data_IF_760217828932
#
_entry.id   IF_760217828932
#
_cell.length_a   1.000
_cell.length_b   1.000
_cell.length_c   1.000
_cell.angle_alpha   90.00
_cell.angle_beta   90.00
_cell.angle_gamma   90.00
#
_symmetry.space_group_name_H-M   'P 1'
#
loop_
_entity.id
_entity.type
_entity.pdbx_description
1 polymer ?
#
# COMPACT_ATOMS: atom_id res chain seq x y z
N UNK A 1 -38.99 3.52 -8.77
CA UNK A 1 -37.78 2.87 -7.98
C UNK A 1 -36.80 3.26 -8.77
N UNK A 2 -36.27 4.39 -8.06
CA UNK A 2 -35.14 5.50 -8.63
C UNK A 2 -33.67 4.70 -8.36
N UNK A 3 -33.15 3.68 -9.07
CA UNK A 3 -31.80 3.25 -8.90
C UNK A 3 -30.89 3.87 -8.01
N UNK A 4 -30.49 3.66 -6.39
CA UNK A 4 -29.08 3.56 -5.82
C UNK A 4 -27.75 3.14 -6.51
N UNK A 5 -28.07 3.00 -7.61
CA UNK A 5 -27.20 2.68 -8.47
C UNK A 5 -26.08 3.33 -9.34
N UNK A 6 -26.68 4.41 -10.30
CA UNK A 6 -26.21 4.45 -11.35
C UNK A 6 -25.48 6.28 -11.64
N UNK A 7 -25.38 7.16 -10.36
CA UNK A 7 -25.41 8.66 -10.32
C UNK A 7 -23.83 8.20 -10.49
N UNK A 8 -23.06 9.51 -11.03
CA UNK A 8 -21.51 9.79 -11.03
C UNK A 8 -20.77 9.76 -10.04
N UNK A 9 -21.05 10.77 -8.86
CA UNK A 9 -21.22 10.46 -7.22
C UNK A 9 -21.29 8.98 -6.99
N UNK A 10 -22.03 8.22 -7.01
CA UNK A 10 -21.76 7.09 -6.37
C UNK A 10 -20.99 6.11 -6.98
N UNK A 11 -20.57 6.43 -8.55
CA UNK A 11 -19.26 5.92 -8.94
C UNK A 11 -18.08 6.29 -8.15
N UNK A 12 -17.88 7.70 -8.00
CA UNK A 12 -16.82 8.04 -7.26
C UNK A 12 -16.49 8.03 -5.84
N UNK A 13 -17.58 8.03 -5.23
CA UNK A 13 -17.76 7.15 -3.62
C UNK A 13 -16.96 5.91 -4.02
N UNK A 14 -17.60 5.01 -4.82
CA UNK A 14 -17.09 3.55 -4.93
C UNK A 14 -15.79 3.35 -5.09
N UNK A 15 -14.99 4.12 -5.79
CA UNK A 15 -13.93 4.32 -6.36
C UNK A 15 -12.84 4.40 -5.08
N UNK A 16 -13.46 5.59 -3.91
CA UNK A 16 -12.62 5.99 -3.25
C UNK A 16 -13.05 4.96 -1.94
N UNK A 17 -13.75 4.02 -1.91
CA UNK A 17 -13.96 3.23 -0.74
C UNK A 17 -13.73 1.99 -0.83
N UNK A 18 -13.37 1.24 -2.32
CA UNK A 18 -12.67 0.60 -2.75
C UNK A 18 -11.50 0.41 -2.72
N UNK A 19 -11.06 1.73 -3.40
CA UNK A 19 -9.39 1.98 -3.48
C UNK A 19 -8.77 2.44 -1.97
N UNK A 20 -9.64 2.63 -0.68
CA UNK A 20 -8.96 3.27 0.03
C UNK A 20 -9.09 1.54 0.71
N UNK A 21 -10.06 0.54 0.70
CA UNK A 21 -9.87 -0.97 1.14
C UNK A 21 -8.51 -0.93 0.86
N UNK A 22 -8.37 -1.29 -0.44
CA UNK A 22 -7.35 -2.11 -1.20
C UNK A 22 -5.90 -1.30 -1.01
N UNK A 23 -5.74 -0.20 -0.77
CA UNK A 23 -4.67 0.76 0.24
C UNK A 23 -4.63 0.21 1.80
N UNK A 24 -5.19 -0.19 2.26
CA UNK A 24 -5.31 -0.50 3.91
C UNK A 24 -4.66 -2.09 4.00
N UNK A 25 -5.43 -2.64 2.73
CA UNK A 25 -5.31 -4.26 2.83
C UNK A 25 -3.71 -4.40 2.42
N UNK A 26 -3.30 -3.68 1.33
CA UNK A 26 -2.20 -3.44 0.78
C UNK A 26 -0.70 -3.36 2.03
N UNK A 27 -0.95 -2.17 2.65
CA UNK A 27 -0.12 -1.45 4.11
C UNK A 27 -0.42 -1.99 5.25
N UNK A 28 -1.05 -1.86 5.93
CA UNK A 28 -1.44 -2.00 7.12
C UNK A 28 -1.22 -3.01 7.56
N UNK A 29 -1.39 -4.51 7.28
CA UNK A 29 -0.90 -5.27 7.76
C UNK A 29 0.63 -5.65 7.91
N UNK A 30 1.44 -5.35 6.42
CA UNK A 30 2.97 -5.08 6.54
C UNK A 30 3.13 -4.05 7.76
N UNK A 31 2.81 -3.14 7.54
CA UNK A 31 3.25 -2.29 8.89
C UNK A 31 2.91 -2.68 10.20
N UNK A 32 1.48 -3.09 10.45
CA UNK A 32 1.68 -3.56 12.04
C UNK A 32 2.92 -4.70 12.49
N UNK A 33 2.64 -5.44 11.58
CA UNK A 33 4.12 -6.61 12.01
C UNK A 33 5.33 -5.75 12.09
N UNK A 34 5.52 -4.88 11.27
CA UNK A 34 6.93 -4.38 11.49
C UNK A 34 7.20 -3.64 12.70
N UNK A 35 5.63 -2.72 12.85
CA UNK A 35 6.04 -1.78 14.17
C UNK A 35 6.03 -2.64 15.30
N UNK A 36 4.97 -3.85 15.79
CA UNK A 36 5.02 -4.70 16.63
C UNK A 36 6.22 -5.75 16.96
N UNK A 37 7.15 -5.92 15.78
CA UNK A 37 8.17 -6.52 15.54
C UNK A 37 9.09 -5.52 16.63
N UNK A 38 9.43 -4.67 15.88
CA UNK A 38 10.32 -3.38 16.77
C UNK A 38 10.27 -3.00 18.57
N UNK A 39 9.02 -2.95 18.45
CA UNK A 39 8.51 -3.18 19.76
C UNK A 39 8.71 -4.25 21.01
N UNK A 40 8.49 -5.67 20.20
CA UNK A 40 9.08 -6.67 20.97
C UNK A 40 10.76 -6.82 20.89
N UNK A 41 11.46 -6.37 20.02
CA UNK A 41 12.77 -6.45 19.49
C UNK A 41 13.48 -5.67 20.88
N UNK A 42 12.91 -5.09 21.05
CA UNK A 42 13.36 -3.44 22.18
C UNK A 42 12.60 -3.76 23.80
N UNK A 43 11.76 -5.21 23.72
CA UNK A 43 11.53 -5.07 25.30
C UNK A 43 12.25 -6.56 26.60
N UNK A 44 13.51 -6.47 26.11
CA UNK A 44 14.26 -7.49 26.75
C UNK A 44 14.04 -8.82 27.10
N UNK A 45 12.84 -9.30 27.13
CA UNK A 45 12.64 -10.37 27.59
C UNK A 45 12.00 -11.18 26.59
N UNK A 46 12.22 -11.26 24.94
CA UNK A 46 12.26 -11.92 24.09
C UNK A 46 13.09 -12.28 23.72
N UNK A 47 13.14 -14.50 23.52
CA UNK A 47 14.31 -14.35 22.71
C UNK A 47 13.90 -13.63 21.37
N UNK A 48 15.33 -13.07 20.39
CA UNK A 48 14.93 -12.02 19.41
C UNK A 48 14.46 -12.85 18.08
N UNK A 49 13.59 -12.63 18.18
CA UNK A 49 13.42 -12.43 16.65
C UNK A 49 14.31 -11.85 15.13
N UNK A 50 15.06 -12.68 14.78
CA UNK A 50 16.28 -12.35 13.76
C UNK A 50 15.21 -11.44 12.59
N UNK A 51 16.35 -10.83 12.35
CA UNK A 51 15.45 -9.43 10.65
C UNK A 51 14.61 -10.03 9.92
N UNK A 52 15.49 -11.12 9.53
CA UNK A 52 14.69 -12.48 8.47
C UNK A 52 13.64 -12.69 8.84
N UNK A 53 12.87 -13.15 10.17
CA UNK A 53 12.16 -13.77 10.60
C UNK A 53 10.78 -12.19 10.53
N UNK A 54 11.36 -11.03 11.34
CA UNK A 54 10.18 -9.96 11.27
C UNK A 54 9.90 -10.09 9.64
N UNK A 55 10.94 -9.48 9.20
CA UNK A 55 10.49 -9.42 7.54
C UNK A 55 9.50 -10.66 7.13
N UNK A 56 9.96 -11.76 7.13
CA UNK A 56 9.74 -13.00 6.19
C UNK A 56 7.34 -12.80 7.36
N UNK A 57 7.65 -12.59 8.41
CA UNK A 57 6.21 -12.40 9.02
C UNK A 57 5.55 -11.18 8.38
N UNK A 58 6.18 -10.35 8.10
CA UNK A 58 5.79 -9.27 7.91
C UNK A 58 5.10 -9.35 6.48
N UNK A 59 5.71 -9.78 5.24
CA UNK A 59 5.49 -10.40 3.98
C UNK A 59 4.44 -11.51 3.90
N UNK A 60 4.58 -12.45 5.20
CA UNK A 60 3.45 -13.73 4.85
C UNK A 60 1.86 -12.99 5.09
N UNK A 61 1.79 -11.74 6.57
CA UNK A 61 0.52 -11.53 6.82
C UNK A 61 0.37 -10.20 5.42
N UNK A 62 0.85 -9.54 5.24
CA UNK A 62 0.73 -8.51 4.04
C UNK A 62 0.39 -9.74 3.02
N UNK A 63 0.88 -10.63 2.54
CA UNK A 63 0.32 -11.37 1.32
C UNK A 63 -0.81 -12.18 1.12
N UNK A 64 -1.03 -12.81 2.68
CA UNK A 64 -2.57 -13.48 2.82
C UNK A 64 -3.79 -11.97 2.94
N UNK A 65 -3.37 -11.05 3.01
CA UNK A 65 -4.32 -9.83 3.23
C UNK A 65 -4.35 -9.49 2.01
N UNK A 66 -3.65 -9.53 1.42
CA UNK A 66 -3.92 -9.17 -0.30
C UNK A 66 -4.50 -10.24 -1.03
N UNK A 67 -4.09 -11.61 -0.77
CA UNK A 67 -5.29 -12.47 -1.41
C UNK A 67 -6.66 -12.77 -1.05
N UNK A 68 -6.29 -12.40 0.05
CA UNK A 68 -8.25 -12.48 0.40
C UNK A 68 -8.87 -11.19 -0.06
N UNK A 69 -7.66 -10.32 0.19
CA UNK A 69 -8.88 -8.62 -0.39
C UNK A 69 -9.18 -8.85 -2.14
N UNK A 70 -7.63 -9.51 -2.88
CA UNK A 70 -8.27 -9.56 -4.39
C UNK A 70 -9.33 -10.80 -4.28
N UNK A 71 -9.25 -11.65 -3.71
CA UNK A 71 -10.42 -12.94 -3.77
C UNK A 71 -11.84 -12.33 -3.50
N UNK A 72 -12.12 -11.66 -2.59
CA UNK A 72 -13.27 -10.56 -2.23
C UNK A 72 -13.62 -9.64 -3.33
N UNK A 73 -12.90 -9.10 -4.09
CA UNK A 73 -12.89 -7.90 -5.13
C UNK A 73 -13.42 -8.99 -6.19
N UNK A 74 -12.73 -10.13 -6.61
CA UNK A 74 -13.24 -10.89 -7.63
C UNK A 74 -14.81 -11.97 -7.44
N UNK A 75 -14.65 -11.96 -6.10
CA UNK A 75 -16.00 -12.65 -5.47
C UNK A 75 -17.23 -11.89 -6.28
N UNK A 76 -17.39 -10.31 -5.62
CA UNK A 76 -18.46 -9.28 -5.45
C UNK A 76 -18.08 -9.14 -7.16
N UNK A 77 -17.30 -8.92 -8.36
CA UNK A 77 -17.49 -9.50 -9.70
C UNK A 77 -18.47 -10.50 -10.45
N UNK A 78 -17.96 -11.33 -9.39
CA UNK A 78 -18.41 -12.65 -10.40
C UNK A 78 -19.84 -12.69 -10.03
N UNK A 79 -20.15 -12.29 -8.62
CA UNK A 79 -21.60 -12.51 -8.22
C UNK A 79 -22.48 -11.14 -8.73
N UNK A 80 -21.58 -10.52 -9.73
CA UNK A 80 -22.64 -9.12 -10.08
C UNK A 80 -23.28 -8.39 -9.15
N UNK A 81 -22.30 -8.30 -8.07
CA UNK A 81 -22.92 -7.90 -6.65
C UNK A 81 -23.15 -6.47 -6.94
N UNK A 82 -23.16 -5.97 -7.60
CA UNK A 82 -23.07 -4.49 -7.74
C UNK A 82 -23.89 -4.40 -9.46
N UNK A 83 -23.49 -4.47 -10.85
CA UNK A 83 -24.26 -4.71 -12.08
C UNK A 83 -23.75 -5.41 -12.96
N UNK A 84 -21.72 -5.23 -13.18
CA UNK A 84 -21.73 -6.23 -14.33
C UNK A 84 -20.67 -6.85 -13.96
N UNK A 85 -20.35 -8.02 -14.34
CA UNK A 85 -18.56 -8.80 -14.62
C UNK A 85 -17.65 -7.90 -14.76
N UNK A 86 -16.94 -8.04 -13.75
CA UNK A 86 -15.48 -7.38 -13.70
C UNK A 86 -15.79 -5.75 -13.20
N UNK A 87 -16.89 -5.49 -13.09
CA UNK A 87 -16.96 -4.04 -12.73
C UNK A 87 -16.11 -3.29 -11.73
N UNK A 88 -15.89 -4.03 -10.32
CA UNK A 88 -15.07 -3.48 -9.67
C UNK A 88 -12.97 -3.31 -10.52
N UNK A 89 -12.91 -4.33 -11.25
CA UNK A 89 -11.97 -3.94 -11.60
C UNK A 89 -11.96 -3.55 -12.84
N UNK A 90 -12.58 -3.37 -13.72
CA UNK A 90 -12.40 -2.71 -14.82
C UNK A 90 -13.18 -1.33 -15.02
N UNK A 91 -13.94 -0.97 -14.30
CA UNK A 91 -14.49 0.91 -13.80
C UNK A 91 -14.07 1.06 -12.56
N UNK A 92 -14.57 0.38 -11.68
CA UNK A 92 -13.89 1.27 -9.89
C UNK A 92 -12.68 1.37 -10.02
N UNK A 93 -11.54 0.66 -9.96
CA UNK A 93 -10.14 0.85 -9.66
C UNK A 93 -9.75 1.96 -10.64
N UNK A 94 -9.68 1.72 -11.96
CA UNK A 94 -9.32 2.70 -12.42
C UNK A 94 -9.58 4.02 -12.64
N UNK A 95 -10.68 4.18 -11.71
CA UNK A 95 -11.20 5.21 -11.48
C UNK A 95 -10.33 6.33 -10.19
N UNK A 96 -9.95 4.97 -9.14
CA UNK A 96 -9.30 5.49 -8.01
C UNK A 96 -7.68 5.58 -8.48
N UNK A 97 -7.22 5.28 -9.49
CA UNK A 97 -5.88 5.64 -10.07
C UNK A 97 -6.07 7.12 -10.82
N UNK A 98 -6.85 7.11 -11.74
CA UNK A 98 -6.69 8.41 -12.73
C UNK A 98 -6.47 9.81 -11.59
N UNK A 99 -5.77 10.69 -12.09
CA UNK A 99 -5.31 11.84 -11.63
C UNK A 99 -5.78 13.04 -12.36
N UNK A 100 -6.46 14.34 -11.90
CA UNK A 100 -7.22 15.40 -12.24
C UNK A 100 -8.93 15.44 -12.03
N UNK A 101 -9.40 16.02 -11.91
CA UNK A 101 -11.17 16.28 -11.68
C UNK A 101 -11.44 15.74 -13.10
N UNK A 102 -10.92 16.67 -13.87
CA UNK A 102 -12.00 16.19 -15.31
C UNK A 102 -11.82 15.16 -15.95
N UNK A 103 -10.59 14.44 -15.40
CA UNK A 103 -10.41 12.89 -15.96
C UNK A 103 -11.48 11.63 -15.05
N UNK A 104 -11.29 12.01 -13.66
CA UNK A 104 -12.18 11.29 -12.92
C UNK A 104 -13.61 11.49 -13.63
N UNK A 105 -13.93 12.96 -13.33
CA UNK A 105 -14.92 13.21 -13.95
C UNK A 105 -16.07 12.49 -14.99
N UNK A 106 -15.08 12.71 -16.27
CA UNK A 106 -15.50 12.31 -17.31
C UNK A 106 -15.32 10.55 -17.33
N UNK A 107 -14.52 9.75 -16.49
CA UNK A 107 -14.66 8.33 -16.54
C UNK A 107 -16.84 7.71 -15.73
N UNK A 108 -16.28 8.84 -14.39
CA UNK A 108 -17.62 8.68 -13.69
C UNK A 108 -19.09 9.09 -14.58
N UNK A 109 -18.33 9.56 -15.85
CA UNK A 109 -19.94 10.02 -16.43
C UNK A 109 -20.60 10.78 -15.83
N UNK A 110 -19.98 11.93 -15.31
CA UNK A 110 -20.25 13.24 -13.87
C UNK A 110 -20.29 14.52 -15.58
N UNK A 111 -21.23 15.19 -15.14
CA UNK A 111 -21.36 16.59 -15.92
C UNK A 111 -20.33 17.19 -15.62
N UNK A 112 -19.46 17.35 -14.12
CA UNK A 112 -18.67 18.48 -13.48
C UNK A 112 -19.02 19.58 -12.74
N UNK A 113 -20.57 19.64 -12.92
CA UNK A 113 -21.07 20.67 -12.52
C UNK A 113 -21.91 20.56 -11.19
N UNK A 114 -21.86 19.60 -10.50
CA UNK A 114 -22.66 19.24 -9.47
C UNK A 114 -21.85 19.09 -8.41
N UNK A 115 -22.28 20.05 -6.95
CA UNK A 115 -21.54 20.30 -5.95
C UNK A 115 -21.35 18.72 -5.20
N UNK A 116 -22.24 17.70 -5.59
CA UNK A 116 -22.46 16.30 -5.05
C UNK A 116 -21.19 15.29 -5.96
N UNK A 117 -20.80 15.63 -6.98
CA UNK A 117 -19.88 15.05 -7.74
C UNK A 117 -18.41 15.19 -7.40
N UNK A 118 -18.27 16.81 -6.95
CA UNK A 118 -16.90 17.43 -6.51
C UNK A 118 -16.54 17.44 -4.97
N UNK A 119 -17.69 17.24 -4.36
CA UNK A 119 -17.80 16.35 -2.81
C UNK A 119 -17.07 14.76 -2.69
N UNK A 120 -17.74 14.40 -3.62
CA UNK A 120 -17.11 13.07 -4.01
C UNK A 120 -16.24 13.18 -5.02
N UNK A 121 -15.23 13.62 -5.52
CA UNK A 121 -13.80 13.94 -6.17
C UNK A 121 -13.28 14.60 -5.12
N UNK A 122 -13.19 15.46 -4.36
CA UNK A 122 -12.49 15.40 -3.23
C UNK A 122 -12.22 14.67 -2.18
N UNK A 123 -13.20 13.87 -1.96
CA UNK A 123 -12.58 12.48 -1.42
C UNK A 123 -11.51 11.32 -1.38
N UNK A 124 -12.17 11.51 -2.88
CA UNK A 124 -11.58 10.59 -4.11
C UNK A 124 -9.91 11.17 -3.61
N UNK A 125 -9.81 12.51 -4.15
CA UNK A 125 -8.65 12.71 -4.57
C UNK A 125 -7.75 12.86 -2.93
N UNK A 126 -7.98 13.34 -1.92
CA UNK A 126 -7.28 13.29 -0.47
C UNK A 126 -6.88 11.62 -0.34
N UNK A 127 -7.65 10.62 -0.76
CA UNK A 127 -6.89 9.31 -0.27
C UNK A 127 -6.23 9.23 -1.27
N UNK A 128 -5.92 9.31 -2.98
CA UNK A 128 -4.78 9.47 -3.60
C UNK A 128 -3.78 10.15 -3.29
N UNK A 129 -3.84 11.51 -3.05
CA UNK A 129 -3.34 12.01 -2.32
C UNK A 129 -1.86 11.03 -1.59
N UNK A 130 -2.97 10.70 -0.24
CA UNK A 130 -2.38 9.52 0.43
C UNK A 130 -1.76 8.40 0.29
N UNK A 131 -2.41 7.96 -0.51
CA UNK A 131 -1.78 6.81 -1.40
C UNK A 131 -0.47 7.09 -1.78
N UNK A 132 -0.42 7.97 -2.66
CA UNK A 132 1.01 8.61 -3.37
C UNK A 132 2.13 8.82 -2.15
N UNK A 133 1.83 9.24 -0.87
CA UNK A 133 2.39 9.99 -0.27
C UNK A 133 3.01 8.31 0.59
N UNK A 134 1.89 7.20 0.79
CA UNK A 134 2.60 6.18 1.20
C UNK A 134 3.41 5.42 0.72
N UNK A 135 3.55 5.42 -0.84
CA UNK A 135 3.98 4.92 -1.81
C UNK A 135 5.78 5.29 -1.54
N UNK A 136 5.54 6.75 -1.36
CA UNK A 136 6.78 7.43 -1.56
C UNK A 136 7.66 7.03 0.23
N UNK A 137 7.21 6.93 0.94
CA UNK A 137 7.14 6.80 2.07
C UNK A 137 7.70 5.27 3.02
N UNK A 138 6.94 4.33 2.00
CA UNK A 138 7.03 3.53 2.38
C UNK A 138 8.69 2.29 2.38
N UNK A 139 9.25 3.21 1.57
CA UNK A 139 10.79 2.75 1.01
C UNK A 139 11.45 3.69 2.28
N UNK A 140 11.29 4.25 2.84
CA UNK A 140 11.72 5.25 4.37
C UNK A 140 11.65 4.27 5.29
N UNK A 141 10.42 4.00 5.55
CA UNK A 141 9.90 3.11 6.42
C UNK A 141 10.28 1.96 6.85
N UNK A 142 10.81 1.25 5.75
CA UNK A 142 11.52 -0.62 5.83
C UNK A 142 12.84 -0.01 6.03
N UNK A 143 13.81 0.84 5.21
CA UNK A 143 14.80 1.22 5.53
C UNK A 143 15.01 1.59 7.28
N UNK A 144 14.40 2.36 7.76
CA UNK A 144 14.72 2.53 8.84
C UNK A 144 14.57 1.29 9.71
N UNK A 145 13.57 0.55 9.73
CA UNK A 145 12.87 0.00 10.34
C UNK A 145 14.37 -1.28 10.41
N UNK A 146 14.48 -1.93 9.34
CA UNK A 146 15.85 -2.53 8.86
C UNK A 146 17.02 -2.06 9.84
N UNK A 147 17.17 -0.71 9.67
CA UNK A 147 18.49 -0.05 10.80
C UNK A 147 18.60 -0.45 11.98
N UNK A 148 16.89 0.07 12.51
CA UNK A 148 16.76 -0.06 14.04
C UNK A 148 16.88 -1.76 14.50
N UNK A 149 16.53 -2.50 13.47
CA UNK A 149 16.85 -4.25 13.87
C UNK A 149 18.53 -4.59 13.47
N UNK A 150 18.74 -3.83 12.92
CA UNK A 150 20.31 -4.35 12.83
C UNK A 150 21.22 -3.41 13.94
N UNK A 151 21.09 -2.61 14.04
CA UNK A 151 21.35 -1.55 15.59
C UNK A 151 20.90 -2.50 16.91
N UNK A 152 20.14 -3.14 16.77
CA UNK A 152 19.59 -3.94 17.81
C UNK A 152 20.56 -5.53 18.32
N UNK A 153 20.56 -6.16 16.77
CA UNK A 153 21.05 -6.93 16.93
C UNK A 153 22.81 -7.18 16.81
N UNK A 154 23.13 -5.95 16.51
CA UNK A 154 24.52 -5.71 16.75
C UNK A 154 24.62 -5.58 18.11
N UNK A 155 24.27 -5.13 19.19
CA UNK A 155 24.30 -5.25 20.72
C UNK A 155 24.10 -5.95 21.15
N UNK A 156 23.28 -6.86 20.64
CA UNK A 156 22.93 -8.52 21.33
C UNK A 156 24.33 -9.73 21.16
N UNK A 157 25.10 -8.60 19.84
CA UNK A 157 25.93 -10.46 19.12
C UNK A 157 27.47 -10.21 19.94
N UNK A 158 27.41 -9.31 20.33
CA UNK A 158 28.99 -8.89 20.54
C UNK A 158 29.44 -8.04 22.34
N UNK A 159 29.95 -9.63 22.53
CA UNK A 159 30.82 -8.98 24.20
C UNK A 159 31.25 -7.80 24.50
N UNK A 160 32.00 -7.42 23.77
CA UNK A 160 32.16 -5.54 23.57
C UNK A 160 31.90 -5.23 22.14
N UNK A 161 30.96 -3.98 22.26
CA UNK A 161 30.27 -3.39 21.29
C UNK A 161 31.15 -2.35 20.09
N UNK A 162 31.60 -2.73 18.93
CA UNK A 162 31.94 -2.97 17.74
C UNK A 162 31.11 -2.74 16.62
N UNK A 163 32.15 -1.16 16.48
CA UNK A 163 31.43 -0.62 15.45
C UNK A 163 31.17 -1.06 13.47
N UNK A 164 32.26 -1.67 13.63
CA UNK A 164 32.22 -1.81 12.01
C UNK A 164 31.20 -3.71 11.97
N UNK A 165 31.10 -3.81 13.39
CA UNK A 165 30.17 -5.41 13.45
C UNK A 165 28.85 -4.61 13.37
N UNK A 166 28.38 -3.40 13.80
CA UNK A 166 26.87 -2.54 13.47
C UNK A 166 26.65 -2.13 12.62
N UNK A 167 27.86 -1.87 11.69
CA UNK A 167 27.54 -1.15 10.14
C UNK A 167 27.11 -2.89 9.92
N UNK A 168 27.70 -3.91 9.71
CA UNK A 168 27.88 -4.86 8.71
C UNK A 168 26.29 -5.44 9.17
N UNK A 169 25.74 -5.49 10.41
CA UNK A 169 24.57 -6.08 10.44
C UNK A 169 23.54 -5.15 10.32
N UNK A 170 23.63 -3.62 9.88
CA UNK A 170 22.66 -3.05 9.68
C UNK A 170 22.41 -3.08 7.97
N UNK A 171 23.51 -3.48 7.51
CA UNK A 171 24.19 -3.78 5.95
C UNK A 171 23.07 -4.77 5.24
N UNK A 172 23.42 -5.81 6.68
CA UNK A 172 22.46 -7.28 5.98
C UNK A 172 20.83 -7.09 6.28
N UNK A 173 20.73 -6.43 7.22
CA UNK A 173 19.31 -6.08 7.75
C UNK A 173 18.57 -4.86 6.39
N UNK A 174 19.47 -4.27 6.02
CA UNK A 174 18.75 -3.60 4.64
C UNK A 174 18.47 -4.12 3.63
N UNK A 175 19.57 -5.18 3.50
CA UNK A 175 19.52 -5.85 2.05
C UNK A 175 18.27 -6.69 2.31
N UNK A 176 17.91 -7.42 3.79
CA UNK A 176 16.59 -7.97 3.48
C UNK A 176 15.32 -7.02 3.49
N UNK A 177 15.31 -6.13 4.22
CA UNK A 177 14.25 -4.97 4.26
C UNK A 177 13.85 -4.65 2.16
N UNK A 178 15.32 -4.43 1.98
CA UNK A 178 14.88 -3.88 0.48
C UNK A 178 14.22 -4.89 -0.18
N UNK A 179 14.76 -5.90 -0.21
CA UNK A 179 13.94 -7.45 -1.03
C UNK A 179 12.69 -7.70 -0.32
N UNK A 180 12.48 -7.40 1.13
CA UNK A 180 11.01 -7.54 1.34
C UNK A 180 10.41 -6.13 0.98
N UNK A 181 10.93 -5.31 0.76
CA UNK A 181 9.97 -3.82 0.16
C UNK A 181 9.92 -4.03 -1.62
N UNK A 182 10.40 -4.90 -1.99
CA UNK A 182 10.51 -4.93 -3.94
C UNK A 182 9.18 -6.43 -3.63
N UNK A 183 9.00 -7.16 -2.83
CA UNK A 183 8.01 -7.98 -2.82
C UNK A 183 6.81 -7.83 -2.18
N UNK A 184 6.91 -6.58 -1.36
CA UNK A 184 5.81 -6.04 -0.89
C UNK A 184 4.95 -5.35 -2.05
N UNK A 185 6.01 -4.36 -2.62
CA UNK A 185 5.37 -3.57 -3.54
C UNK A 185 4.48 -4.65 -4.86
N UNK A 186 5.61 -5.25 -5.27
CA UNK A 186 4.53 -6.36 -6.42
C UNK A 186 3.44 -6.82 -6.00
N UNK A 187 3.46 -7.44 -5.00
CA UNK A 187 1.98 -8.03 -4.35
C UNK A 187 1.15 -6.97 -4.02
N UNK A 188 1.69 -5.47 -3.84
CA UNK A 188 0.29 -4.39 -3.13
C UNK A 188 0.18 -3.80 -4.55
N UNK A 189 1.01 -3.90 -5.60
CA UNK A 189 0.46 -3.46 -6.62
C UNK A 189 -0.71 -4.71 -7.82
N UNK A 190 -1.11 -5.40 -7.72
CA UNK A 190 -1.74 -6.62 -7.91
C UNK A 190 -2.77 -6.21 -6.71
N UNK A 191 -3.05 -6.07 -5.65
CA UNK A 191 -4.11 -6.01 -4.50
C UNK A 191 -4.84 -4.55 -4.41
N UNK A 192 -4.11 -3.80 -5.05
CA UNK A 192 -4.77 -2.20 -5.39
C UNK A 192 -5.30 -2.04 -7.17
N UNK A 193 -5.29 -3.67 -7.77
CA UNK A 193 -5.46 -3.36 -9.40
C UNK A 193 -4.41 -2.02 -9.96
N UNK A 194 -3.38 -1.56 -10.11
CA UNK A 194 -2.97 -0.95 -10.88
C UNK A 194 -3.10 -1.37 -12.36
N UNK A 195 -3.80 -0.07 -12.95
CA UNK A 195 -3.99 -0.39 -14.16
C UNK A 195 -2.85 -0.59 -15.27
N UNK A 196 -3.24 -0.74 -16.46
CA UNK A 196 -2.13 -1.01 -17.40
C UNK A 196 -1.13 -1.85 -17.28
N UNK A 197 -1.01 -2.35 -16.12
CA UNK A 197 0.05 -3.62 -15.98
C UNK A 197 1.22 -2.77 -15.21
N UNK A 198 0.94 -1.54 -14.85
CA UNK A 198 1.71 -0.94 -13.99
C UNK A 198 1.75 -1.18 -12.66
N UNK A 199 3.23 -0.97 -11.73
CA UNK A 199 3.24 -1.24 -10.87
C UNK A 199 3.78 -0.52 -9.87
N UNK A 200 4.03 -0.48 -8.17
CA UNK A 200 4.56 0.86 -7.70
C UNK A 200 5.24 1.04 -7.48
N UNK A 201 6.21 0.41 -8.20
CA UNK A 201 8.16 0.71 -8.26
C UNK A 201 7.75 2.14 -9.21
N UNK A 202 7.30 1.28 -10.37
CA UNK A 202 6.70 2.63 -11.26
C UNK A 202 6.32 3.89 -10.68
N UNK A 203 5.39 3.35 -10.32
CA UNK A 203 4.56 4.83 -9.55
C UNK A 203 5.81 5.65 -8.56
N UNK A 204 6.65 4.38 -7.82
CA UNK A 204 7.34 5.96 -6.75
C UNK A 204 8.59 6.19 -7.67
N UNK A 205 9.36 5.64 -8.50
CA UNK A 205 10.02 6.45 -9.33
C UNK A 205 9.06 7.57 -10.22
N UNK A 206 8.14 7.77 -10.59
CA UNK A 206 7.22 8.57 -11.30
C UNK A 206 7.29 9.76 -10.54
N UNK A 207 6.94 9.33 -9.56
CA UNK A 207 6.82 10.37 -7.96
C UNK A 207 7.87 11.23 -7.52
N UNK A 208 9.09 9.99 -7.31
CA UNK A 208 10.51 10.50 -7.21
C UNK A 208 11.02 11.60 -8.48
N UNK A 209 10.86 10.99 -9.43
CA UNK A 209 11.14 12.17 -10.96
C UNK A 209 10.35 13.66 -10.66
N UNK A 210 9.29 13.65 -10.59
CA UNK A 210 8.29 14.41 -10.09
C UNK A 210 8.63 15.84 -9.19
N UNK A 211 9.04 15.25 -8.31
CA UNK A 211 9.76 15.72 -6.86
C UNK A 211 10.71 16.17 -7.47
N UNK A 212 11.60 16.16 -8.15
CA UNK A 212 12.88 16.42 -8.53
C UNK A 212 13.28 17.50 -9.87
N UNK A 213 11.88 17.49 -10.65
CA UNK A 213 11.50 18.80 -11.89
C UNK A 213 11.25 19.59 -10.79
N UNK A 214 10.37 19.77 -10.26
CA UNK A 214 9.65 20.65 -9.03
C UNK A 214 11.07 21.44 -8.28
#
# INVERSE_FOLDING_TARGET
>A
MDSLGNSATQIIVTAFTFGTCALAFATLPFLFVLVNGLLKANSGNSHSSSVINVFAIAFVVHFISCIFFMLGIKMLDILNALYQSNYLQEKIFPIFWARGESVVMNMAGASGNSVEDKGAYLQLALVQEVTDWFILLMFWVVFFTATAYGTLQAKKDVMQFNYISMFVWIGVANIVGFFAFILWAKIASLAMFIPNGEDLLIKLWEAYQNLLKG
#
